data_IF_257469395805
#
_entry.id   IF_257469395805
#
_cell.length_a   1.000
_cell.length_b   1.000
_cell.length_c   1.000
_cell.angle_alpha   90.00
_cell.angle_beta   90.00
_cell.angle_gamma   90.00
#
_symmetry.space_group_name_H-M   'P 1'
#
loop_
_entity.id
_entity.type
_entity.pdbx_description
1 polymer ?
#
# COMPACT_ATOMS: atom_id res chain seq x y z
N UNK A 1 7.87 40.78 22.44
CA UNK A 1 7.54 39.96 21.07
C UNK A 1 5.83 40.01 21.00
N UNK A 2 5.83 40.57 20.63
CA UNK A 2 3.92 40.52 20.79
C UNK A 2 3.34 38.89 21.01
N UNK A 3 2.38 38.70 22.05
CA UNK A 3 2.27 37.49 22.13
C UNK A 3 1.32 37.10 21.03
N UNK A 4 0.26 38.24 20.67
CA UNK A 4 0.05 37.72 18.96
C UNK A 4 0.50 36.98 17.87
N UNK A 5 1.47 37.42 17.91
CA UNK A 5 2.85 36.88 16.73
C UNK A 5 3.41 35.45 17.06
N UNK A 6 3.44 35.05 18.22
CA UNK A 6 3.67 34.03 18.61
C UNK A 6 2.96 33.13 18.62
N UNK A 7 1.63 32.80 18.79
CA UNK A 7 0.37 32.08 18.70
C UNK A 7 -0.34 32.08 17.08
N UNK A 8 0.17 32.62 16.22
CA UNK A 8 -0.22 32.89 14.76
C UNK A 8 0.98 32.38 14.43
N UNK A 9 2.57 31.88 14.90
CA UNK A 9 3.70 31.30 14.18
C UNK A 9 3.37 29.50 14.74
N UNK A 10 3.00 29.40 15.92
CA UNK A 10 2.12 28.20 16.45
C UNK A 10 1.66 27.53 15.40
N UNK A 11 0.34 27.93 15.24
CA UNK A 11 -0.97 27.47 14.56
C UNK A 11 -0.34 27.66 13.23
N UNK A 12 0.43 27.81 12.40
CA UNK A 12 1.02 27.55 11.19
C UNK A 12 1.68 26.24 11.44
N UNK A 13 2.69 26.27 12.47
CA UNK A 13 3.42 24.98 12.49
C UNK A 13 2.75 23.52 12.69
N UNK A 14 1.40 23.23 13.34
CA UNK A 14 0.24 22.79 13.64
C UNK A 14 0.05 22.11 12.26
N UNK A 15 -0.31 23.06 11.12
CA UNK A 15 -1.36 22.60 9.97
C UNK A 15 -0.34 21.62 8.87
N UNK A 16 0.02 20.49 9.04
CA UNK A 16 0.53 19.57 8.54
C UNK A 16 -0.30 19.39 6.88
N UNK A 17 0.03 19.52 5.98
CA UNK A 17 -0.64 19.34 4.67
C UNK A 17 -1.67 18.18 5.27
N UNK A 18 -2.47 18.26 4.28
CA UNK A 18 -3.04 17.01 4.79
C UNK A 18 -2.77 16.15 3.50
N UNK A 19 -2.72 15.10 3.72
CA UNK A 19 -2.48 14.36 2.49
C UNK A 19 -3.48 13.67 1.64
N UNK A 20 -3.25 14.28 0.32
CA UNK A 20 -4.58 14.25 -0.66
C UNK A 20 -4.57 12.59 -0.69
N UNK A 21 -5.29 11.43 -1.10
CA UNK A 21 -5.54 10.04 -1.42
C UNK A 21 -5.65 9.86 -2.96
N UNK A 22 -4.72 9.82 -3.25
CA UNK A 22 -4.48 8.60 -4.43
C UNK A 22 -5.70 8.26 -4.16
N UNK A 23 -6.71 7.98 -5.55
CA UNK A 23 -7.77 6.92 -5.29
C UNK A 23 -7.47 5.95 -4.97
N UNK A 24 -7.55 4.96 -4.25
CA UNK A 24 -8.17 3.19 -4.36
C UNK A 24 -9.57 3.59 -4.16
N UNK A 25 -10.11 2.99 -4.80
CA UNK A 25 -11.88 2.91 -4.80
C UNK A 25 -11.73 1.86 -3.80
N UNK A 26 -12.44 2.17 -2.87
CA UNK A 26 -13.53 0.44 -1.95
C UNK A 26 -12.20 -0.67 -1.32
N UNK A 27 -11.13 0.34 -1.21
CA UNK A 27 -9.78 -0.13 -1.20
C UNK A 27 -9.85 -1.34 0.56
N UNK A 28 -10.70 -0.52 1.29
CA UNK A 28 -11.65 -1.71 2.67
C UNK A 28 -12.91 -1.70 2.71
N UNK A 29 -13.15 -2.44 0.77
CA UNK A 29 -14.72 -3.25 0.84
C UNK A 29 -15.62 -2.88 1.76
N UNK A 30 -16.14 -1.78 2.13
CA UNK A 30 -16.87 -1.24 2.88
C UNK A 30 -18.22 -1.27 2.85
N UNK A 31 -18.44 -0.97 1.20
CA UNK A 31 -19.56 -1.55 0.72
C UNK A 31 -20.14 -3.01 0.66
N UNK A 32 -19.27 -3.68 0.87
CA UNK A 32 -19.33 -5.39 0.68
C UNK A 32 -19.64 -6.04 -0.58
N UNK A 33 -18.97 -5.65 -1.67
CA UNK A 33 -19.03 -6.12 -3.02
C UNK A 33 -17.37 -5.23 -3.59
N UNK A 34 -17.11 -5.63 -4.60
CA UNK A 34 -15.85 -5.77 -6.08
C UNK A 34 -15.74 -3.79 -6.52
N UNK A 35 -16.76 -2.76 -5.63
CA UNK A 35 -17.17 -1.74 -6.68
C UNK A 35 -15.76 -1.00 -6.64
N UNK A 36 -15.43 -0.99 -7.61
CA UNK A 36 -14.15 -0.17 -7.99
C UNK A 36 -13.00 -1.45 -8.53
N UNK A 37 -13.17 -2.82 -7.98
CA UNK A 37 -12.20 -3.54 -8.42
C UNK A 37 -12.58 -3.98 -9.79
N UNK A 38 -11.68 -4.86 -10.40
CA UNK A 38 -11.88 -5.89 -11.64
C UNK A 38 -11.38 -7.45 -11.43
N UNK A 39 -12.14 -8.61 -11.85
CA UNK A 39 -11.84 -9.89 -11.36
C UNK A 39 -11.33 -10.37 -12.96
N UNK A 40 -10.12 -11.35 -12.62
CA UNK A 40 -9.45 -12.05 -13.90
C UNK A 40 -9.39 -13.34 -13.23
N UNK A 41 -10.02 -14.48 -14.03
CA UNK A 41 -9.23 -16.22 -14.00
C UNK A 41 -8.85 -16.51 -14.98
N UNK A 42 -7.57 -16.76 -14.35
CA UNK A 42 -6.72 -17.23 -15.98
C UNK A 42 -6.26 -16.06 -17.07
N UNK A 43 -6.24 -14.76 -16.96
CA UNK A 43 -6.52 -14.31 -17.71
C UNK A 43 -7.07 -13.95 -18.97
N UNK A 44 -8.38 -14.75 -18.74
CA UNK A 44 -9.74 -14.47 -19.46
C UNK A 44 -11.22 -13.65 -19.34
N UNK A 45 -10.34 -12.92 -17.85
CA UNK A 45 -11.30 -11.58 -17.37
C UNK A 45 -12.39 -12.32 -16.63
N UNK A 46 -13.30 -12.11 -15.92
CA UNK A 46 -14.41 -12.36 -14.95
C UNK A 46 -15.77 -13.33 -15.44
N UNK A 47 -14.59 -14.42 -15.94
CA UNK A 47 -15.54 -15.88 -16.01
C UNK A 47 -15.60 -16.70 -14.47
N UNK A 48 -15.46 -16.19 -13.40
CA UNK A 48 -15.70 -16.83 -12.10
C UNK A 48 -17.31 -16.89 -12.33
N UNK A 49 -17.66 -18.30 -11.75
CA UNK A 49 -19.08 -18.42 -11.41
C UNK A 49 -19.42 -18.84 -10.06
N UNK A 50 -18.43 -19.30 -9.08
CA UNK A 50 -18.79 -20.03 -8.36
C UNK A 50 -17.83 -19.35 -7.16
N UNK A 51 -16.71 -19.90 -6.78
CA UNK A 51 -15.54 -19.09 -5.41
C UNK A 51 -14.75 -18.62 -5.26
N UNK A 52 -14.39 -18.77 -6.53
CA UNK A 52 -13.14 -17.37 -7.38
C UNK A 52 -12.93 -16.73 -6.38
N UNK A 53 -13.81 -15.58 -6.22
CA UNK A 53 -14.02 -14.41 -5.92
C UNK A 53 -15.05 -14.12 -4.48
N UNK A 54 -14.74 -13.41 -3.26
CA UNK A 54 -15.79 -14.03 -2.42
C UNK A 54 -15.76 -12.41 -1.61
N UNK A 55 -16.67 -11.85 -1.28
CA UNK A 55 -16.52 -11.14 -0.25
C UNK A 55 -17.25 -11.26 1.02
N UNK A 56 -15.90 -11.42 2.36
CA UNK A 56 -16.01 -12.34 3.51
C UNK A 56 -16.82 -10.76 4.42
N UNK A 57 -17.39 -11.41 5.89
CA UNK A 57 -17.73 -9.96 6.98
C UNK A 57 -19.41 -9.50 6.50
N UNK A 58 -19.18 -8.02 7.10
CA UNK A 58 -20.48 -7.93 6.84
C UNK A 58 -20.36 -6.20 6.97
N UNK A 59 -21.04 -5.38 6.44
CA UNK A 59 -20.98 -3.82 6.08
C UNK A 59 -20.80 -3.17 7.34
N UNK A 60 -19.93 -2.15 7.67
CA UNK A 60 -18.82 -1.86 6.95
C UNK A 60 -17.56 -2.65 7.18
N UNK A 61 -17.03 -3.95 7.69
CA UNK A 61 -16.35 -4.72 7.84
C UNK A 61 -16.41 -5.59 6.87
N UNK A 62 -16.35 -5.07 6.34
CA UNK A 62 -16.05 -6.57 4.62
C UNK A 62 -14.17 -6.67 4.02
N UNK A 63 -14.10 -7.60 3.41
CA UNK A 63 -12.68 -7.68 2.77
C UNK A 63 -12.77 -8.94 1.44
N UNK A 64 -11.93 -8.54 0.71
CA UNK A 64 -12.17 -9.47 -0.56
C UNK A 64 -11.57 -10.39 -0.09
N UNK A 65 -11.44 -11.96 -0.64
CA UNK A 65 -10.89 -12.84 -0.77
C UNK A 65 -11.04 -13.34 -1.88
N UNK A 66 -10.08 -14.46 -2.48
CA UNK A 66 -9.42 -14.76 -3.30
C UNK A 66 -9.35 -16.28 -2.97
N UNK A 67 -9.90 -17.66 -3.55
CA UNK A 67 -9.43 -18.90 -3.63
C UNK A 67 -9.36 -19.42 -5.12
N UNK A 68 -8.52 -20.52 -4.90
CA UNK A 68 -7.82 -21.71 -6.16
C UNK A 68 -7.36 -22.88 -5.34
N UNK A 69 -7.10 -23.92 -6.52
CA UNK A 69 -7.23 -25.30 -6.30
C UNK A 69 -8.15 -25.99 -5.34
N UNK A 70 -9.36 -25.42 -5.30
CA UNK A 70 -10.67 -25.77 -4.73
C UNK A 70 -11.40 -27.00 -5.87
N UNK A 71 -11.97 -27.48 -5.42
CA UNK A 71 -12.76 -28.32 -6.40
C UNK A 71 -14.17 -27.72 -6.56
N UNK A 72 -14.20 -26.18 -6.26
CA UNK A 72 -15.29 -25.03 -6.67
C UNK A 72 -14.78 -24.03 -6.98
N UNK A 73 -13.49 -24.04 -7.23
CA UNK A 73 -13.02 -22.79 -7.86
C UNK A 73 -12.71 -23.20 -9.81
N UNK A 74 -12.46 -22.22 -10.32
CA UNK A 74 -12.51 -22.33 -11.81
C UNK A 74 -11.34 -21.96 -12.48
N UNK A 75 -10.55 -21.43 -11.59
CA UNK A 75 -9.04 -21.18 -12.00
C UNK A 75 -8.34 -22.64 -12.09
N UNK A 76 -7.45 -22.52 -13.12
CA UNK A 76 -6.38 -22.91 -13.41
C UNK A 76 -4.51 -22.80 -13.11
N UNK A 77 -4.68 -21.54 -13.18
CA UNK A 77 -3.41 -21.01 -13.17
C UNK A 77 -3.27 -20.04 -12.12
N UNK A 78 -4.51 -18.78 -12.01
CA UNK A 78 -4.40 -17.99 -10.95
C UNK A 78 -5.63 -17.14 -10.91
N UNK A 79 -6.46 -16.59 -10.19
CA UNK A 79 -6.84 -15.35 -9.99
C UNK A 79 -6.75 -14.12 -9.52
N UNK A 80 -6.92 -13.25 -10.69
CA UNK A 80 -6.38 -11.89 -9.95
C UNK A 80 -7.89 -11.37 -9.68
N UNK A 81 -7.20 -9.88 -8.81
CA UNK A 81 -8.39 -9.07 -8.35
C UNK A 81 -7.33 -7.61 -8.60
N UNK A 82 -7.80 -6.59 -9.32
CA UNK A 82 -6.78 -5.15 -9.78
C UNK A 82 -7.94 -4.18 -9.60
N UNK A 83 -7.19 -3.22 -9.54
CA UNK A 83 -7.65 -1.95 -9.68
C UNK A 83 -6.71 -1.11 -10.51
N UNK A 84 -7.03 0.09 -11.56
CA UNK A 84 -5.96 0.83 -12.00
C UNK A 84 -5.86 1.58 -11.27
N UNK A 85 -4.32 2.35 -10.72
CA UNK A 85 -4.30 3.31 -10.10
C UNK A 85 -4.05 4.64 -10.64
N UNK A 86 -4.89 5.67 -9.95
CA UNK A 86 -4.65 7.14 -10.63
C UNK A 86 -3.74 7.60 -9.44
N UNK A 87 -2.78 8.41 -9.99
CA UNK A 87 -1.35 8.91 -9.07
C UNK A 87 -1.85 10.76 -9.78
N UNK A 88 -2.73 10.84 -8.49
CA UNK A 88 -3.34 12.71 -8.33
C UNK A 88 -2.61 13.75 -8.02
N UNK A 89 -0.97 13.24 -7.76
CA UNK A 89 -0.05 14.32 -7.17
C UNK A 89 1.17 13.94 -7.75
N UNK A 90 2.43 14.88 -8.17
CA UNK A 90 3.88 14.61 -7.98
C UNK A 90 4.35 14.72 -6.67
N UNK A 91 3.56 14.05 -6.07
CA UNK A 91 4.23 13.94 -4.36
C UNK A 91 4.41 12.08 -3.67
N UNK A 92 5.60 11.92 -3.56
CA UNK A 92 5.99 10.72 -3.29
C UNK A 92 4.65 10.45 -2.40
N UNK A 93 4.32 8.70 -2.93
CA UNK A 93 2.99 8.12 -2.66
C UNK A 93 3.68 6.70 -2.14
N UNK A 94 2.68 6.26 -0.47
CA UNK A 94 2.77 5.38 -0.05
C UNK A 94 1.65 4.52 -0.06
N UNK A 95 1.87 3.18 -0.43
CA UNK A 95 0.78 2.17 -0.75
C UNK A 95 0.85 1.24 -0.02
N UNK A 96 -0.57 0.97 1.06
CA UNK A 96 -0.41 0.14 1.90
C UNK A 96 -1.72 -1.09 1.61
N UNK A 97 -1.41 -2.08 2.57
CA UNK A 97 -2.16 -2.88 2.48
C UNK A 97 -1.94 -4.34 3.40
N UNK A 98 -3.21 -4.90 3.75
CA UNK A 98 -3.47 -6.03 4.66
C UNK A 98 -3.67 -7.55 3.61
N UNK A 99 -3.20 -8.66 4.09
CA UNK A 99 -3.04 -9.36 3.70
C UNK A 99 -3.49 -10.14 4.86
N UNK A 100 -4.14 -11.88 4.27
CA UNK A 100 -4.22 -12.97 5.36
C UNK A 100 -4.31 -14.21 4.39
N UNK A 101 -2.98 -15.04 4.24
CA UNK A 101 -3.21 -15.72 3.58
C UNK A 101 -3.31 -17.18 4.25
N UNK A 102 -3.54 -18.18 3.39
CA UNK A 102 -4.30 -19.23 4.17
C UNK A 102 -3.95 -20.53 3.11
N UNK A 103 -3.62 -21.81 3.31
CA UNK A 103 -3.67 -22.73 2.79
C UNK A 103 -4.17 -24.11 3.70
N UNK A 104 -4.64 -25.03 2.98
CA UNK A 104 -5.92 -26.03 3.61
C UNK A 104 -4.41 -26.94 3.66
N UNK A 105 -3.40 -27.34 3.17
CA UNK A 105 -2.20 -28.21 3.30
C UNK A 105 -0.98 -27.17 3.41
N UNK A 106 0.06 -27.81 3.93
CA UNK A 106 0.99 -27.45 4.18
C UNK A 106 2.60 -28.31 4.23
N UNK A 107 3.30 -27.67 4.44
CA UNK A 107 5.02 -28.48 4.05
C UNK A 107 4.66 -29.99 5.03
N UNK A 108 3.79 -29.80 5.76
CA UNK A 108 4.16 -31.15 6.56
C UNK A 108 3.18 -32.07 6.04
N UNK A 109 2.29 -32.25 4.94
CA UNK A 109 1.52 -33.17 4.67
C UNK A 109 1.94 -33.40 3.89
N UNK A 110 2.36 -34.54 3.22
CA UNK A 110 3.11 -35.73 1.90
C UNK A 110 2.12 -35.14 0.36
N UNK A 111 3.10 -34.93 -0.22
CA UNK A 111 2.75 -34.32 -1.89
C UNK A 111 2.10 -32.98 -1.78
N UNK A 112 2.62 -31.90 -0.81
CA UNK A 112 2.07 -30.38 -0.91
C UNK A 112 3.07 -29.84 -1.87
N UNK A 113 2.30 -29.17 -2.49
CA UNK A 113 2.58 -28.25 -3.97
C UNK A 113 2.07 -26.89 -3.15
N UNK A 114 3.13 -26.09 -2.73
CA UNK A 114 2.48 -25.06 -2.32
C UNK A 114 2.09 -24.16 -3.63
N UNK A 115 0.44 -23.40 -3.43
CA UNK A 115 0.19 -22.22 -4.04
C UNK A 115 1.11 -20.94 -3.29
N UNK A 116 0.72 -19.86 -4.00
CA UNK A 116 1.48 -18.48 -3.83
C UNK A 116 1.15 -17.87 -4.09
N UNK A 117 1.03 -16.55 -3.60
CA UNK A 117 0.46 -14.91 -3.52
C UNK A 117 1.67 -14.30 -4.18
N UNK A 118 0.92 -13.21 -4.75
CA UNK A 118 1.85 -12.05 -4.93
C UNK A 118 1.17 -11.21 -5.12
N UNK A 119 1.86 -9.88 -5.08
CA UNK A 119 1.17 -8.42 -5.23
C UNK A 119 2.36 -7.51 -6.07
N UNK A 120 1.71 -6.94 -7.43
CA UNK A 120 2.54 -6.26 -8.28
C UNK A 120 1.63 -5.33 -8.53
N UNK A 121 2.66 -3.70 -9.03
CA UNK A 121 2.10 -3.32 -9.77
C UNK A 121 2.82 -3.50 -11.50
N UNK A 122 1.64 -3.18 -12.12
CA UNK A 122 1.62 -3.57 -13.30
C UNK A 122 0.96 -3.15 -14.70
N UNK A 123 1.52 -2.53 -15.67
CA UNK A 123 1.25 -1.83 -16.75
C UNK A 123 0.48 -2.60 -17.89
N UNK A 124 -0.43 -3.06 -17.02
CA UNK A 124 -1.18 -4.00 -18.30
C UNK A 124 -0.69 -4.75 -19.56
N UNK A 125 0.74 -4.83 -19.49
CA UNK A 125 1.21 -5.64 -21.03
C UNK A 125 1.82 -6.93 -20.22
N UNK A 126 1.34 -7.05 -18.97
CA UNK A 126 2.24 -8.25 -18.04
C UNK A 126 3.79 -8.11 -17.80
N UNK A 127 3.92 -6.87 -17.61
CA UNK A 127 4.88 -7.02 -16.81
C UNK A 127 4.69 -6.45 -15.39
N UNK A 128 5.61 -6.80 -14.42
CA UNK A 128 5.52 -6.71 -13.00
C UNK A 128 6.76 -5.66 -12.73
N UNK A 129 6.20 -5.15 -11.30
CA UNK A 129 7.21 -4.00 -10.86
C UNK A 129 7.01 -3.67 -9.48
N UNK A 130 8.16 -3.98 -8.64
CA UNK A 130 8.49 -3.60 -7.19
C UNK A 130 8.09 -1.61 -7.04
N UNK A 131 8.45 -1.98 -5.77
CA UNK A 131 7.56 0.15 -5.44
C UNK A 131 8.71 0.62 -5.87
N UNK A 132 10.08 0.71 -6.59
CA UNK A 132 10.85 1.11 -7.08
C UNK A 132 11.02 1.15 -8.70
N UNK A 133 10.06 0.71 -9.63
CA UNK A 133 9.71 0.81 -10.72
C UNK A 133 11.04 -0.31 -11.51
N UNK A 134 11.63 -1.36 -10.59
CA UNK A 134 12.40 -2.56 -11.14
C UNK A 134 11.19 -3.57 -11.56
N UNK A 135 11.93 -4.22 -12.28
CA UNK A 135 11.16 -6.01 -12.89
C UNK A 135 10.96 -6.69 -11.84
N UNK A 136 9.76 -7.15 -11.13
CA UNK A 136 9.72 -7.71 -9.76
C UNK A 136 7.92 -7.24 -9.14
N UNK A 137 8.40 -7.86 -7.83
CA UNK A 137 6.99 -7.85 -7.46
C UNK A 137 6.60 -7.40 -6.06
N UNK A 138 5.79 -6.49 -5.37
CA UNK A 138 5.47 -5.81 -3.80
C UNK A 138 5.70 -6.23 -3.31
N UNK A 139 5.25 -7.79 -3.49
CA UNK A 139 5.24 -9.12 -2.09
C UNK A 139 5.08 -10.37 -3.24
N UNK A 140 5.72 -11.32 -2.85
CA UNK A 140 5.59 -13.03 -3.33
C UNK A 140 5.94 -13.63 -2.45
N UNK A 141 5.34 -14.87 -2.23
CA UNK A 141 5.75 -15.93 -0.92
C UNK A 141 4.68 -16.87 -1.50
N UNK A 142 5.51 -18.27 -1.53
CA UNK A 142 4.09 -19.60 -1.16
C UNK A 142 3.65 -19.16 0.25
N UNK A 143 2.43 -19.89 0.11
CA UNK A 143 1.00 -20.29 0.92
C UNK A 143 1.66 -21.49 1.87
N UNK A 144 1.92 -21.82 3.46
CA UNK A 144 2.33 -22.77 4.01
C UNK A 144 1.52 -22.60 5.57
N UNK A 145 0.10 -23.15 5.27
CA UNK A 145 -0.78 -22.62 6.44
C UNK A 145 -1.20 -21.06 6.24
N UNK A 146 -1.43 -20.61 7.75
CA UNK A 146 -1.88 -19.43 8.17
C UNK A 146 -0.87 -18.00 8.43
N UNK A 147 -1.24 -17.08 7.74
CA UNK A 147 -0.39 -16.01 7.36
C UNK A 147 -0.72 -14.55 7.42
N UNK A 148 -1.00 -13.81 7.95
CA UNK A 148 -0.92 -12.32 8.16
C UNK A 148 -0.24 -11.18 8.18
N UNK A 149 -0.05 -10.80 6.94
CA UNK A 149 0.67 -9.42 6.71
C UNK A 149 0.08 -8.03 6.85
N UNK A 150 0.83 -6.96 6.94
CA UNK A 150 0.75 -5.52 6.70
C UNK A 150 1.55 -4.74 6.38
N UNK A 151 1.45 -4.71 5.00
CA UNK A 151 2.74 -3.96 3.92
C UNK A 151 2.69 -2.78 3.88
N UNK A 152 3.75 -2.13 3.75
CA UNK A 152 3.95 -0.39 3.29
C UNK A 152 4.95 -0.47 2.24
N UNK A 153 4.55 0.15 1.32
CA UNK A 153 5.99 0.50 -0.11
C UNK A 153 5.60 1.79 0.12
N UNK A 154 6.91 2.77 -0.24
CA UNK A 154 6.68 4.16 -0.55
C UNK A 154 7.22 3.59 -2.59
N UNK A 155 6.27 4.50 -3.09
CA UNK A 155 6.27 4.00 -4.50
C UNK A 155 7.08 5.29 -5.18
N UNK A 156 8.05 4.79 -6.09
CA UNK A 156 9.10 6.00 -6.67
C UNK A 156 8.58 6.62 -7.88
N UNK A 157 9.33 7.95 -8.03
CA UNK A 157 8.49 9.11 -8.90
C UNK A 157 8.46 8.57 -10.82
N UNK A 158 8.93 7.20 -11.31
CA UNK A 158 8.69 6.21 -11.93
C UNK A 158 7.13 6.44 -12.08
N UNK A 159 6.72 6.07 -11.68
CA UNK A 159 4.90 5.57 -11.31
C UNK A 159 4.05 6.70 -11.87
N UNK A 160 4.59 8.35 -11.34
CA UNK A 160 4.07 9.36 -11.56
C UNK A 160 3.88 10.18 -12.99
N UNK A 161 4.84 9.29 -14.10
CA UNK A 161 4.97 9.77 -15.10
C UNK A 161 4.31 8.74 -16.34
N UNK A 162 4.22 8.14 -15.93
CA UNK A 162 3.23 6.91 -16.72
C UNK A 162 1.98 6.61 -16.45
N UNK A 163 0.76 6.82 -17.89
CA UNK A 163 -0.38 6.36 -17.53
C UNK A 163 -0.49 4.96 -17.51
N UNK A 164 -1.84 4.38 -16.45
CA UNK A 164 -1.89 2.94 -16.96
C UNK A 164 -1.27 1.97 -16.23
N UNK A 165 -1.03 2.23 -14.99
CA UNK A 165 -0.69 1.36 -13.61
C UNK A 165 -2.23 0.76 -12.79
N UNK A 166 -1.55 -0.54 -13.02
CA UNK A 166 -2.57 -1.40 -12.00
C UNK A 166 -1.51 -1.88 -11.33
N UNK A 167 -2.57 -1.87 -9.66
CA UNK A 167 -2.45 -2.66 -9.03
C UNK A 167 -3.22 -4.30 -8.34
N UNK A 168 -2.24 -5.24 -8.78
CA UNK A 168 -2.49 -6.32 -8.81
C UNK A 168 -2.11 -7.67 -7.53
N UNK A 169 -3.33 -8.47 -6.68
CA UNK A 169 -3.46 -8.71 -5.93
C UNK A 169 -3.46 -10.33 -6.89
N UNK A 170 -3.10 -11.57 -6.99
CA UNK A 170 -2.91 -12.68 -7.67
C UNK A 170 -2.46 -13.60 -6.84
N UNK A 171 -3.75 -14.92 -6.78
CA UNK A 171 -3.80 -15.67 -5.88
C UNK A 171 -3.02 -17.03 -7.21
N UNK A 172 -1.93 -17.68 -6.87
CA UNK A 172 -1.61 -18.48 -8.14
C UNK A 172 -1.52 -20.08 -7.61
N UNK A 173 -2.03 -20.92 -8.73
CA UNK A 173 -1.80 -22.55 -8.37
C UNK A 173 -0.32 -22.96 -8.62
N UNK A 174 -0.11 -23.76 -7.21
CA UNK A 174 1.29 -24.34 -7.67
C UNK A 174 1.40 -25.48 -7.96
N UNK A 175 2.46 -26.23 -8.81
CA UNK A 175 2.71 -27.33 -9.38
C UNK A 175 3.98 -28.00 -9.47
N UNK A 176 3.89 -29.10 -9.28
CA UNK A 176 4.84 -30.39 -8.95
C UNK A 176 5.88 -30.06 -10.36
N UNK A 177 6.74 -31.37 -10.59
CA UNK A 177 7.52 -31.30 -11.48
C UNK A 177 7.09 -32.26 -12.38
N UNK A 178 5.94 -32.61 -12.68
CA UNK A 178 4.88 -32.99 -13.73
C UNK A 178 3.56 -31.94 -14.43
N UNK A 179 3.59 -30.74 -13.83
CA UNK A 179 2.79 -30.11 -13.82
C UNK A 179 1.61 -30.15 -12.94
N UNK A 180 1.17 -30.85 -12.13
CA UNK A 180 0.01 -31.15 -11.08
C UNK A 180 0.00 -30.61 -9.79
N UNK A 181 -0.99 -29.59 -9.42
CA UNK A 181 -1.68 -29.27 -8.33
C UNK A 181 -1.94 -30.34 -6.92
N UNK A 182 -1.58 -29.87 -5.73
CA UNK A 182 -2.19 -30.96 -5.29
C UNK A 182 -3.79 -30.77 -4.59
N UNK A 183 -4.53 -29.91 -4.89
CA UNK A 183 -5.71 -30.00 -5.00
C UNK A 183 -6.12 -29.20 -3.63
N UNK A 184 -5.26 -28.91 -2.62
CA UNK A 184 -5.38 -27.95 -1.74
C UNK A 184 -5.36 -26.55 -1.78
N UNK A 185 -6.72 -26.90 -1.51
CA UNK A 185 -7.72 -25.07 -1.43
C UNK A 185 -6.81 -23.77 -0.69
N UNK A 186 -6.16 -22.87 -1.64
CA UNK A 186 -5.40 -22.27 -0.95
C UNK A 186 -6.54 -20.55 -1.00
N UNK A 187 -6.36 -19.67 0.05
CA UNK A 187 -7.22 -17.93 -0.26
C UNK A 187 -6.12 -16.67 0.56
N UNK A 188 -6.37 -15.88 -0.19
CA UNK A 188 -5.88 -14.82 -0.28
C UNK A 188 -6.94 -13.28 0.38
N UNK A 189 -7.19 -13.45 1.94
CA UNK A 189 -7.79 -11.78 1.75
C UNK A 189 -6.86 -11.16 1.94
N UNK A 190 -7.60 -9.90 1.37
CA UNK A 190 -7.32 -8.22 1.02
C UNK A 190 -7.86 -7.47 2.17
N UNK A 191 -7.65 -6.49 2.51
CA UNK A 191 -8.27 -5.56 3.54
C UNK A 191 -7.14 -4.36 3.29
N UNK A 192 -8.09 -3.06 3.78
CA UNK A 192 -7.43 -1.84 3.96
C UNK A 192 -6.63 -0.96 2.78
N UNK A 193 -6.73 -1.65 1.52
CA UNK A 193 -5.55 -1.10 0.46
C UNK A 193 -5.61 0.76 0.56
N UNK A 194 -4.50 1.42 0.31
CA UNK A 194 -4.50 2.48 0.41
C UNK A 194 -3.47 3.46 0.07
N UNK A 195 -4.06 4.65 -1.01
CA UNK A 195 -2.64 5.01 -1.80
C UNK A 195 -2.67 6.41 -1.42
N UNK A 196 -1.75 7.35 -0.34
CA UNK A 196 -1.64 7.89 0.05
C UNK A 196 -0.69 8.66 -0.41
N UNK A 197 -0.11 10.19 -0.68
CA UNK A 197 0.87 11.10 -0.60
C UNK A 197 1.17 11.62 0.62
N UNK A 198 2.62 11.03 1.38
CA UNK A 198 3.51 11.36 1.73
C UNK A 198 3.56 12.59 1.95
N UNK A 199 3.41 12.82 3.37
CA UNK A 199 3.54 14.99 3.58
C UNK A 199 5.17 14.78 3.34
N UNK A 200 5.63 16.00 2.69
CA UNK A 200 6.89 16.42 2.96
C UNK A 200 7.07 16.94 4.59
N UNK A 201 8.22 16.60 4.62
CA UNK A 201 8.79 17.18 6.41
C UNK A 201 8.22 18.76 6.19
N UNK A 202 7.74 18.98 7.46
CA UNK A 202 7.55 20.95 7.79
C UNK A 202 9.16 21.72 7.85
N UNK A 203 10.04 20.89 6.98
CA UNK A 203 11.70 21.73 7.09
C UNK A 203 11.70 22.81 7.13
N UNK A 204 11.08 23.60 6.40
CA UNK A 204 10.52 25.14 6.26
C UNK A 204 9.99 25.38 7.75
N UNK A 205 9.40 25.07 8.63
CA UNK A 205 8.61 25.27 9.66
C UNK A 205 10.47 25.20 10.36
N UNK A 206 10.62 24.14 10.90
CA UNK A 206 12.13 23.65 11.22
C UNK A 206 12.93 24.56 10.91
N UNK A 207 13.76 25.17 9.78
CA UNK A 207 14.31 25.89 9.26
C UNK A 207 14.17 27.64 9.52
N UNK A 208 12.61 28.22 9.83
CA UNK A 208 12.12 29.28 10.06
C UNK A 208 12.16 28.98 11.87
N UNK A 209 12.00 28.41 12.62
CA UNK A 209 12.36 28.34 14.17
C UNK A 209 13.58 28.47 15.06
N UNK A 210 14.73 27.51 13.55
CA UNK A 210 16.13 27.38 13.60
C UNK A 210 16.25 29.28 13.30
N UNK A 211 16.23 29.66 12.64
CA UNK A 211 16.00 31.06 12.14
C UNK A 211 15.77 32.14 13.49
N UNK A 212 14.76 32.17 13.64
CA UNK A 212 13.72 33.15 14.84
C UNK A 212 15.00 32.86 16.24
N UNK A 213 15.26 31.35 16.51
CA UNK A 213 16.08 31.10 18.12
C UNK A 213 17.45 32.19 17.73
N UNK A 214 17.89 31.89 16.63
CA UNK A 214 19.35 32.18 16.24
C UNK A 214 19.62 33.98 16.64
N UNK A 215 18.19 34.73 15.58
CA UNK A 215 17.85 35.85 15.78
C UNK A 215 17.78 36.61 17.24
N UNK A 216 16.89 35.63 17.87
CA UNK A 216 16.67 36.09 19.37
C UNK A 216 17.82 35.38 20.44
N UNK A 217 18.59 35.16 20.03
CA UNK A 217 20.19 34.40 20.70
C UNK A 217 21.00 36.01 20.56
N UNK A 218 21.05 36.92 18.98
CA UNK A 218 22.17 37.53 18.52
C UNK A 218 21.82 38.58 19.70
N UNK A 219 19.87 39.16 19.25
CA UNK A 219 19.47 40.35 20.07
C UNK A 219 20.03 39.92 21.81
N UNK A 220 20.34 39.09 22.43
CA UNK A 220 20.09 38.81 23.74
C UNK A 220 21.86 39.38 24.37
N UNK A 221 22.48 38.51 23.17
CA UNK A 221 24.27 39.25 22.92
C UNK A 221 24.65 40.46 22.72
N UNK A 222 23.80 41.32 21.93
CA UNK A 222 24.03 42.51 21.98
C UNK A 222 23.70 43.23 23.05
N UNK A 223 22.87 42.94 23.43
CA UNK A 223 22.23 44.03 24.80
C UNK A 223 23.11 43.36 26.09
N UNK A 224 24.23 42.26 26.41
CA UNK A 224 24.98 42.01 26.74
C UNK A 224 26.11 43.07 26.82
N UNK A 225 26.12 42.78 25.66
CA UNK A 225 27.93 43.54 25.40
C UNK A 225 27.23 44.95 25.47
N UNK A 226 25.78 45.58 25.42
CA UNK A 226 25.60 47.07 25.79
C UNK A 226 25.99 47.59 27.35
N UNK A 227 25.81 46.25 27.80
CA UNK A 227 25.73 46.52 29.68
C UNK A 227 27.09 46.45 29.68
N UNK A 228 28.47 45.70 29.67
CA UNK A 228 29.46 45.29 29.93
C UNK A 228 30.27 46.46 28.81
N UNK A 229 29.89 47.29 28.30
CA UNK A 229 30.84 48.34 27.79
C UNK A 229 30.50 50.01 28.09
N UNK A 230 29.54 50.62 28.96
CA UNK A 230 29.77 51.31 30.11
C UNK A 230 30.61 50.84 31.69
N UNK A 231 32.03 50.74 31.30
CA UNK A 231 32.74 50.95 32.52
C UNK A 231 33.76 51.75 32.29
N UNK A 232 33.76 52.76 33.18
CA UNK A 232 34.53 54.32 33.14
C UNK A 232 35.89 53.78 33.07
#
# INVERSE_FOLDING_TARGET
MNKRLLLCFLVTCLTSPVAISAAITNGNFASCDFAGWQKDTDGLGDISTVNDFQITGTSPQCSAELLVDGANTEAFFANTLYQRLDFIDSQPMMLSFDLELASRLTSSDQGFVGDYAVVAISDGTGNYFDAQGNSGFLFSGIIDGMESLALSYTLADVFDSASDWFLEFQLNIGADAEGLSDGGVSSMRIDNVTLASVPAPATYGLFLLAATALVQRKRRMSVLVLLNGRSV
#
